data_IF_307599524821
#
_entry.id   IF_307599524821
#
_cell.length_a   1.000
_cell.length_b   1.000
_cell.length_c   1.000
_cell.angle_alpha   90.00
_cell.angle_beta   90.00
_cell.angle_gamma   90.00
#
_symmetry.space_group_name_H-M   'P 1'
#
loop_
_entity.id
_entity.type
_entity.pdbx_description
1 polymer ?
#
# COMPACT_ATOMS: atom_id res chain seq x y z
N UNK A 1 32.96 5.92 -10.42
CA UNK A 1 32.82 6.81 -10.80
C UNK A 1 31.53 6.93 -9.32
N UNK A 2 31.62 7.86 -8.46
CA UNK A 2 30.54 7.95 -7.23
C UNK A 2 29.22 8.16 -8.07
N UNK A 3 28.10 6.97 -7.41
CA UNK A 3 26.97 7.28 -8.01
C UNK A 3 26.50 8.96 -7.16
N UNK A 4 26.49 9.92 -8.21
CA UNK A 4 26.19 11.24 -7.49
C UNK A 4 24.97 11.05 -6.77
N UNK A 5 24.22 12.00 -6.03
CA UNK A 5 22.84 11.83 -5.24
C UNK A 5 21.98 12.13 -6.37
N UNK A 6 22.29 13.13 -7.19
CA UNK A 6 21.33 12.98 -8.65
C UNK A 6 20.77 11.75 -8.72
N UNK A 7 21.45 10.96 -9.15
CA UNK A 7 21.12 9.46 -9.65
C UNK A 7 20.23 9.02 -8.70
N UNK A 8 20.31 9.14 -7.43
CA UNK A 8 19.54 8.74 -6.55
C UNK A 8 18.34 9.23 -6.06
N UNK A 9 18.12 10.55 -6.21
CA UNK A 9 17.37 11.20 -6.38
C UNK A 9 16.47 10.80 -7.65
N UNK A 10 17.12 10.80 -8.89
CA UNK A 10 16.05 10.32 -9.97
C UNK A 10 15.87 9.36 -10.24
N UNK A 11 15.97 8.52 -9.42
CA UNK A 11 15.52 6.98 -8.99
C UNK A 11 14.72 6.77 -8.51
N UNK A 12 14.28 8.20 -6.69
CA UNK A 12 13.54 8.12 -6.19
C UNK A 12 12.07 8.69 -6.72
N UNK A 13 12.43 9.72 -7.20
CA UNK A 13 11.42 10.35 -7.91
C UNK A 13 10.43 9.15 -8.88
N UNK A 14 11.41 8.28 -9.85
CA UNK A 14 10.62 7.34 -10.37
C UNK A 14 9.84 6.17 -10.04
N UNK A 15 10.72 5.99 -8.82
CA UNK A 15 9.90 4.59 -7.84
C UNK A 15 8.97 5.50 -7.38
N UNK A 16 8.45 6.68 -6.97
CA UNK A 16 7.29 7.45 -6.14
C UNK A 16 6.09 7.47 -6.96
N UNK A 17 6.35 7.91 -8.48
CA UNK A 17 5.85 8.33 -9.54
C UNK A 17 4.95 6.93 -9.88
N UNK A 18 5.59 5.98 -9.87
CA UNK A 18 5.16 4.58 -10.49
C UNK A 18 4.09 4.48 -9.00
N UNK A 19 4.38 4.57 -7.74
CA UNK A 19 3.37 3.69 -6.85
C UNK A 19 2.48 5.29 -6.60
N UNK A 20 2.65 6.68 -6.81
CA UNK A 20 2.00 6.74 -7.16
C UNK A 20 0.59 6.97 -7.98
N UNK A 21 1.31 6.79 -9.32
CA UNK A 21 0.46 6.11 -10.66
C UNK A 21 -0.33 4.55 -10.17
N UNK A 22 0.01 3.85 -9.14
CA UNK A 22 -0.40 2.72 -8.62
C UNK A 22 -2.13 3.18 -7.81
N UNK A 23 -1.80 4.27 -6.87
CA UNK A 23 -2.88 4.59 -6.16
C UNK A 23 -3.92 4.98 -6.60
N UNK A 24 -3.49 6.22 -7.85
CA UNK A 24 -4.29 6.76 -8.85
C UNK A 24 -5.49 5.45 -9.42
N UNK A 25 -5.03 4.54 -9.99
CA UNK A 25 -5.97 3.32 -10.66
C UNK A 25 -6.34 2.56 -9.76
N UNK A 26 -5.90 2.58 -8.35
CA UNK A 26 -6.77 1.63 -6.84
C UNK A 26 -8.05 2.93 -6.41
N UNK A 27 -7.55 3.42 -6.43
CA UNK A 27 -8.36 5.32 -6.31
C UNK A 27 -9.83 5.04 -7.61
N UNK A 28 -9.41 5.19 -8.79
CA UNK A 28 -9.93 4.98 -10.09
C UNK A 28 -11.30 3.52 -9.74
N UNK A 29 -10.79 2.65 -9.81
CA UNK A 29 -11.47 0.95 -9.14
C UNK A 29 -11.99 1.48 -7.95
N UNK A 30 -12.12 2.21 -7.14
CA UNK A 30 -12.72 2.34 -5.68
C UNK A 30 -13.91 3.37 -5.70
N UNK A 31 -14.06 3.90 -7.10
CA UNK A 31 -15.24 4.77 -7.39
C UNK A 31 -15.45 4.23 -8.57
N UNK A 32 -15.08 3.39 -8.90
CA UNK A 32 -16.03 2.75 -9.68
C UNK A 32 -17.04 1.24 -9.34
N UNK A 33 -16.44 1.01 -7.80
CA UNK A 33 -17.32 0.12 -6.97
C UNK A 33 -16.38 -1.68 -7.14
N UNK A 34 -14.86 -0.88 -7.95
CA UNK A 34 -14.31 -2.09 -7.89
C UNK A 34 -15.04 -3.17 -9.75
N UNK A 35 -15.73 -1.89 -10.31
CA UNK A 35 -16.56 -2.79 -11.56
C UNK A 35 -17.43 -4.16 -11.12
N UNK A 36 -18.19 -4.01 -9.84
CA UNK A 36 -19.01 -4.77 -9.13
C UNK A 36 -20.51 -3.67 -9.05
N UNK A 37 -21.54 -4.67 -10.00
CA UNK A 37 -22.46 -4.46 -9.65
C UNK A 37 -23.09 -4.41 -8.46
N UNK A 38 -23.94 -3.58 -7.54
CA UNK A 38 -24.38 -4.23 -6.59
C UNK A 38 -25.36 -5.54 -6.57
N UNK A 39 -26.23 -5.81 -7.67
CA UNK A 39 -27.03 -6.70 -8.03
C UNK A 39 -26.26 -8.37 -8.30
N UNK A 40 -24.78 -7.87 -8.62
CA UNK A 40 -23.83 -9.06 -9.14
C UNK A 40 -22.58 -9.60 -7.80
N UNK A 41 -22.90 -8.62 -6.49
CA UNK A 41 -22.22 -8.11 -5.84
C UNK A 41 -22.34 -10.01 -4.83
N UNK A 42 -21.04 -10.70 -4.33
CA UNK A 42 -21.09 -12.34 -3.45
C UNK A 42 -20.04 -11.84 -3.05
N UNK A 43 -20.04 -13.42 -2.26
CA UNK A 43 -19.56 -13.29 -1.31
C UNK A 43 -17.71 -13.36 -1.96
N UNK A 44 -17.83 -13.88 -2.54
CA UNK A 44 -16.13 -14.27 -3.78
C UNK A 44 -15.63 -12.60 -3.69
N UNK A 45 -16.40 -11.21 -4.18
CA UNK A 45 -16.02 -10.27 -4.15
C UNK A 45 -15.61 -9.61 -3.07
N UNK A 46 -16.59 -10.34 -2.04
CA UNK A 46 -15.93 -9.45 -0.61
C UNK A 46 -14.35 -10.15 -0.62
N UNK A 47 -14.45 -11.53 -0.35
CA UNK A 47 -13.07 -12.20 -0.73
C UNK A 47 -11.91 -11.61 -1.32
N UNK A 48 -12.02 -11.11 -2.80
CA UNK A 48 -11.16 -10.78 -3.25
C UNK A 48 -10.56 -9.17 -2.94
N UNK A 49 -11.77 -8.68 -2.30
CA UNK A 49 -11.60 -6.90 -1.64
C UNK A 49 -10.74 -7.07 -0.37
N UNK A 50 -11.12 -8.07 0.65
CA UNK A 50 -10.67 -8.07 1.75
C UNK A 50 -9.02 -8.50 1.37
N UNK A 51 -8.36 -9.63 0.74
CA UNK A 51 -7.39 -9.77 0.13
C UNK A 51 -6.44 -8.37 -0.21
N UNK A 52 -7.04 -7.58 -1.11
CA UNK A 52 -6.63 -6.30 -1.34
C UNK A 52 -6.56 -5.17 -0.28
N UNK A 53 -7.70 -5.48 0.72
CA UNK A 53 -7.36 -4.56 1.58
C UNK A 53 -6.11 -4.86 2.36
N UNK A 54 -6.09 -6.03 3.03
CA UNK A 54 -4.83 -7.05 3.42
C UNK A 54 -3.40 -6.00 2.86
N UNK A 55 -3.33 -6.26 1.43
CA UNK A 55 -2.29 -5.87 0.58
C UNK A 55 -1.79 -4.27 1.30
N UNK A 56 -2.78 -3.66 0.90
CA UNK A 56 -2.75 -1.99 1.05
C UNK A 56 -2.47 -1.63 2.72
N UNK A 57 -2.94 -2.65 3.60
CA UNK A 57 -2.29 -2.12 4.97
C UNK A 57 -1.46 -2.55 5.50
N UNK A 58 -0.71 -3.84 4.74
CA UNK A 58 0.74 -4.32 5.33
C UNK A 58 1.45 -3.01 4.14
N UNK A 59 1.19 -2.24 3.25
CA UNK A 59 2.10 -0.94 2.75
C UNK A 59 2.28 -0.09 3.37
N UNK A 60 0.69 0.34 3.88
CA UNK A 60 0.30 1.25 5.38
C UNK A 60 1.20 1.06 6.44
N UNK A 61 1.63 0.01 6.69
CA UNK A 61 2.10 -0.63 7.72
C UNK A 61 3.70 -0.23 7.86
N UNK A 62 4.09 -0.57 6.63
CA UNK A 62 5.33 -0.31 6.18
C UNK A 62 5.85 0.87 6.07
N UNK A 63 5.01 1.60 5.56
CA UNK A 63 5.62 3.42 5.06
C UNK A 63 5.94 4.03 6.95
N UNK A 64 4.46 3.59 7.72
CA UNK A 64 4.34 4.41 9.09
C UNK A 64 4.68 4.19 9.88
N UNK A 65 5.86 2.79 10.02
CA UNK A 65 6.33 2.13 10.74
C UNK A 65 5.56 1.39 12.03
N UNK A 66 4.11 1.53 12.23
CA UNK A 66 2.98 0.84 12.91
C UNK A 66 3.20 0.09 13.43
N UNK A 67 4.73 -1.16 13.28
CA UNK A 67 4.73 -2.12 13.51
C UNK A 67 5.88 -2.14 13.98
N UNK A 68 6.18 -1.57 14.68
CA UNK A 68 7.93 -0.92 15.32
C UNK A 68 7.87 -0.20 16.39
N UNK A 69 6.56 0.05 17.00
CA UNK A 69 6.18 0.38 18.37
C UNK A 69 5.48 -0.72 19.34
N UNK A 70 5.69 -2.03 19.59
CA UNK A 70 5.37 -2.77 20.40
C UNK A 70 6.47 -2.24 21.54
N UNK A 71 6.26 -1.25 22.61
CA UNK A 71 7.31 -1.35 23.95
C UNK A 71 7.63 -2.67 24.43
N UNK A 72 8.85 -3.23 24.10
CA UNK A 72 9.85 -4.16 24.42
C UNK A 72 8.66 -4.02 26.29
N UNK A 73 8.04 -5.06 26.30
CA UNK A 73 8.01 -5.37 28.05
C UNK A 73 9.13 -5.69 28.23
N UNK A 74 9.68 -5.03 29.75
CA UNK A 74 10.65 -5.34 30.20
C UNK A 74 11.78 -6.42 30.35
N UNK A 75 12.70 -6.72 30.19
CA UNK A 75 13.65 -7.48 30.73
C UNK A 75 13.37 -6.70 32.38
N UNK A 76 12.72 -7.35 33.33
CA UNK A 76 13.17 -7.11 34.64
C UNK A 76 13.86 -8.24 34.90
N UNK A 77 15.15 -7.03 35.27
CA UNK A 77 16.17 -7.69 36.27
C UNK A 77 16.00 -7.84 37.99
#
# INVERSE_FOLDING_TARGET
MPKTNDAALAAFIARKAEIDAAIDRIRAASEDRFFASPEDVNWGHVTALADHAVLLNRITDAIYAEGEHAPRRGAEA
#
